data_IF_798630294819
#
_entry.id   IF_798630294819
#
_cell.length_a   1.000
_cell.length_b   1.000
_cell.length_c   1.000
_cell.angle_alpha   90.00
_cell.angle_beta   90.00
_cell.angle_gamma   90.00
#
_symmetry.space_group_name_H-M   'P 1'
#
loop_
_entity.id
_entity.type
_entity.pdbx_description
1 polymer ?
#
# COMPACT_ATOMS: atom_id res chain seq x y z
N UNK A 1 13.99 50.07 -39.75
CA UNK A 1 14.45 49.06 -39.07
C UNK A 1 14.53 48.90 -37.59
N UNK A 2 14.35 50.57 -36.97
CA UNK A 2 14.38 50.44 -35.15
C UNK A 2 13.34 50.08 -34.93
N UNK A 3 12.12 50.04 -35.16
CA UNK A 3 11.01 49.84 -34.44
C UNK A 3 10.61 48.75 -34.20
N UNK A 4 11.38 47.64 -35.29
CA UNK A 4 10.62 46.29 -35.74
C UNK A 4 11.68 45.80 -34.66
N UNK A 5 13.19 46.13 -34.45
CA UNK A 5 13.74 45.32 -33.05
C UNK A 5 13.27 45.65 -31.86
N UNK A 6 13.00 46.92 -31.27
CA UNK A 6 12.57 47.15 -30.46
C UNK A 6 11.19 46.34 -30.00
N UNK A 7 10.12 46.32 -30.89
CA UNK A 7 9.17 44.99 -30.55
C UNK A 7 9.57 43.98 -30.60
N UNK A 8 10.44 43.43 -30.92
CA UNK A 8 11.02 42.01 -31.14
C UNK A 8 11.99 41.76 -29.45
N UNK A 9 12.50 42.81 -29.38
CA UNK A 9 12.72 42.39 -28.00
C UNK A 9 11.84 42.68 -26.43
N UNK A 10 11.20 43.93 -26.49
CA UNK A 10 10.23 43.58 -25.77
C UNK A 10 8.77 42.62 -25.95
N UNK A 11 8.53 41.60 -26.69
CA UNK A 11 7.76 40.58 -27.11
C UNK A 11 8.59 39.35 -26.35
N UNK A 12 10.07 39.16 -26.66
CA UNK A 12 10.86 38.17 -26.02
C UNK A 12 11.03 38.89 -24.21
N UNK A 13 11.29 40.10 -23.73
CA UNK A 13 10.89 40.02 -22.71
C UNK A 13 9.76 39.76 -21.61
N UNK A 14 8.94 40.17 -22.48
CA UNK A 14 7.26 39.90 -21.91
C UNK A 14 7.04 38.57 -21.74
N UNK A 15 7.57 37.62 -22.75
CA UNK A 15 7.52 36.35 -22.75
C UNK A 15 8.26 35.86 -21.59
N UNK A 16 9.61 36.18 -21.46
CA UNK A 16 10.65 35.85 -20.18
C UNK A 16 10.24 36.16 -18.78
N UNK A 17 9.34 37.46 -18.51
CA UNK A 17 8.64 37.66 -17.72
C UNK A 17 7.29 36.86 -17.35
N UNK A 18 6.73 36.35 -18.78
CA UNK A 18 5.27 35.46 -18.34
C UNK A 18 5.77 34.09 -18.05
N UNK A 19 7.16 33.05 -18.72
CA UNK A 19 7.33 32.29 -18.29
C UNK A 19 7.72 32.02 -16.37
N UNK A 20 8.78 33.07 -16.27
CA UNK A 20 9.17 33.84 -15.25
C UNK A 20 7.92 33.41 -13.78
N UNK A 21 6.68 33.82 -14.09
CA UNK A 21 5.32 34.23 -13.20
C UNK A 21 4.69 32.99 -13.34
N UNK A 22 4.94 32.49 -14.75
CA UNK A 22 4.34 30.83 -14.83
C UNK A 22 5.06 29.75 -13.56
N UNK A 23 6.53 29.83 -13.78
CA UNK A 23 7.34 29.15 -12.86
C UNK A 23 6.90 29.26 -11.16
N UNK A 24 7.11 30.63 -11.31
CA UNK A 24 7.11 30.63 -9.53
C UNK A 24 5.76 30.04 -9.25
N UNK A 25 4.63 30.63 -9.96
CA UNK A 25 3.08 29.99 -9.60
C UNK A 25 3.32 28.71 -9.30
N UNK A 26 3.69 27.71 -10.49
CA UNK A 26 3.70 26.47 -10.23
C UNK A 26 4.57 25.84 -9.23
N UNK A 27 5.53 26.78 -8.99
CA UNK A 27 6.19 26.21 -7.60
C UNK A 27 5.79 26.36 -6.48
N UNK A 28 5.38 27.16 -6.50
CA UNK A 28 4.59 27.11 -5.44
C UNK A 28 3.17 26.39 -4.92
N UNK A 29 2.45 26.40 -5.69
CA UNK A 29 1.49 25.37 -5.63
C UNK A 29 1.79 24.15 -5.64
N UNK A 30 3.09 23.89 -6.39
CA UNK A 30 3.54 22.43 -5.54
C UNK A 30 3.66 22.13 -4.51
N UNK A 31 4.67 23.52 -4.32
CA UNK A 31 4.97 23.21 -2.56
C UNK A 31 3.88 23.31 -1.59
N UNK A 32 2.85 24.19 -1.58
CA UNK A 32 1.76 24.18 -1.27
C UNK A 32 0.54 22.75 -0.92
N UNK A 33 0.67 21.98 -2.12
CA UNK A 33 0.06 20.57 -2.05
C UNK A 33 1.00 19.48 -1.14
N UNK A 34 2.05 20.12 -1.26
CA UNK A 34 3.53 18.79 -0.99
C UNK A 34 3.74 19.47 0.84
N UNK A 35 3.58 20.59 1.55
CA UNK A 35 3.26 20.93 2.34
C UNK A 35 1.79 20.44 3.27
N UNK A 36 0.76 20.55 2.46
CA UNK A 36 -0.88 19.97 3.20
C UNK A 36 -0.75 18.51 3.47
N UNK A 37 -0.12 18.00 2.80
CA UNK A 37 0.33 16.42 3.56
C UNK A 37 1.43 16.00 4.05
N UNK A 38 2.38 17.34 4.64
CA UNK A 38 3.25 16.88 5.97
C UNK A 38 2.37 17.71 7.05
N UNK A 39 1.34 18.38 6.84
CA UNK A 39 0.92 18.65 8.03
C UNK A 39 -0.01 17.69 9.06
N UNK A 40 -0.01 15.96 9.35
CA UNK A 40 0.23 15.52 10.20
C UNK A 40 -1.52 15.98 10.86
N UNK A 41 -2.20 16.18 10.90
CA UNK A 41 -3.60 16.26 11.69
C UNK A 41 -2.85 15.95 13.02
N UNK A 42 -2.50 16.44 14.08
CA UNK A 42 -2.48 16.26 15.51
C UNK A 42 -4.40 16.15 15.59
N UNK A 43 -3.98 14.38 16.20
CA UNK A 43 -5.39 13.52 16.51
C UNK A 43 -6.20 14.57 17.68
N UNK A 44 -6.58 15.44 17.44
CA UNK A 44 -7.50 16.28 18.62
C UNK A 44 -8.80 16.63 17.98
N UNK A 45 -9.43 15.44 17.94
CA UNK A 45 -10.87 15.61 17.76
C UNK A 45 -11.37 14.32 18.86
N UNK A 46 -11.65 15.72 19.93
CA UNK A 46 -12.23 15.22 21.25
C UNK A 46 -13.40 14.15 20.52
N UNK A 47 -13.65 12.55 21.14
CA UNK A 47 -14.63 12.30 21.10
C UNK A 47 -16.06 12.74 21.58
N UNK A 48 -16.62 13.68 21.17
CA UNK A 48 -17.99 13.79 21.33
C UNK A 48 -19.04 12.96 21.07
N UNK A 49 -19.65 11.94 21.61
CA UNK A 49 -21.16 11.92 21.91
C UNK A 49 -20.90 10.53 20.65
N UNK A 50 -21.58 9.41 21.63
CA UNK A 50 -22.64 8.69 20.77
C UNK A 50 -21.95 7.48 19.65
N UNK A 51 -21.42 7.98 18.35
CA UNK A 51 -20.72 7.30 17.77
C UNK A 51 -19.24 6.95 18.14
N UNK A 52 -19.19 6.56 19.20
CA UNK A 52 -17.50 6.48 19.67
C UNK A 52 -16.48 5.60 18.81
N UNK A 53 -15.89 6.15 17.90
CA UNK A 53 -14.36 5.48 17.38
C UNK A 53 -14.58 3.76 16.84
N UNK A 54 -15.29 3.98 16.00
CA UNK A 54 -15.23 2.37 14.97
C UNK A 54 -13.88 3.12 14.52
N UNK A 55 -12.44 2.31 14.66
CA UNK A 55 -10.91 2.93 13.92
C UNK A 55 -11.72 2.58 12.47
N UNK A 56 -11.67 3.93 11.86
CA UNK A 56 -11.89 3.10 10.37
C UNK A 56 -11.06 2.37 9.78
N UNK A 57 -10.80 1.03 9.54
CA UNK A 57 -9.90 0.32 8.86
C UNK A 57 -10.45 -0.30 7.90
N UNK A 58 -10.33 1.00 6.42
CA UNK A 58 -10.64 0.09 5.30
C UNK A 58 -10.53 -1.41 4.49
N UNK A 59 -9.66 -1.82 5.37
CA UNK A 59 -9.63 -3.47 5.23
C UNK A 59 -10.60 -4.34 6.10
N UNK A 60 -11.02 -4.13 7.31
CA UNK A 60 -12.02 -4.82 7.54
C UNK A 60 -13.30 -4.06 6.81
N UNK A 61 -13.74 -3.01 6.40
CA UNK A 61 -14.74 -2.22 6.00
C UNK A 61 -15.05 -2.63 4.26
N UNK A 62 -14.18 -3.14 3.70
CA UNK A 62 -14.08 -3.26 2.14
C UNK A 62 -13.49 -4.78 2.47
N UNK A 63 -13.21 -5.85 2.97
CA UNK A 63 -12.88 -6.96 2.90
C UNK A 63 -14.40 -7.53 2.83
N UNK A 64 -13.92 -8.58 2.67
CA UNK A 64 -15.28 -9.62 2.34
C UNK A 64 -15.30 -9.91 4.02
N UNK A 65 -16.58 -9.65 4.30
CA UNK A 65 -17.79 -10.04 5.80
C UNK A 65 -18.20 -10.65 4.99
N UNK A 66 -17.42 -12.14 5.10
CA UNK A 66 -18.44 -13.19 5.10
C UNK A 66 -19.08 -13.71 6.62
N UNK A 67 -20.22 -12.84 6.96
CA UNK A 67 -20.71 -13.12 7.56
C UNK A 67 -21.70 -14.15 7.01
N UNK A 68 -21.59 -15.23 8.30
CA UNK A 68 -21.68 -16.54 8.35
C UNK A 68 -23.02 -16.75 7.84
N UNK A 69 -23.53 -16.89 7.13
CA UNK A 69 -24.82 -16.85 6.01
C UNK A 69 -24.80 -17.37 5.27
N UNK A 70 -24.51 -19.14 4.74
CA UNK A 70 -24.69 -20.17 3.94
C UNK A 70 -24.04 -19.79 2.96
N UNK A 71 -22.71 -20.46 2.17
CA UNK A 71 -22.58 -21.45 0.87
C UNK A 71 -23.24 -20.90 0.00
N UNK A 72 -22.58 -19.74 -0.52
CA UNK A 72 -23.18 -19.68 -2.01
C UNK A 72 -22.26 -18.60 -2.41
N UNK A 73 -21.22 -19.77 -3.36
CA UNK A 73 -19.74 -19.33 -3.89
C UNK A 73 -20.28 -17.48 -4.74
N UNK A 74 -20.62 -16.18 -3.99
CA UNK A 74 -20.72 -15.45 -5.01
C UNK A 74 -19.32 -14.85 -5.62
N UNK A 75 -19.33 -15.02 -6.83
CA UNK A 75 -18.54 -14.37 -7.30
C UNK A 75 -17.80 -13.39 -7.51
N UNK A 76 -17.09 -12.64 -7.83
CA UNK A 76 -15.94 -11.24 -7.96
C UNK A 76 -17.33 -10.44 -8.74
N UNK A 77 -17.81 -9.29 -7.76
CA UNK A 77 -18.64 -8.44 -8.21
C UNK A 77 -18.34 -7.85 -9.49
N UNK A 78 -19.29 -7.13 -10.29
CA UNK A 78 -18.94 -6.22 -11.39
C UNK A 78 -18.28 -5.07 -10.72
N UNK A 79 -18.82 -4.40 -9.54
CA UNK A 79 -17.80 -3.39 -8.99
C UNK A 79 -16.31 -3.22 -8.54
N UNK A 80 -16.44 -5.08 -7.85
CA UNK A 80 -14.51 -5.06 -7.64
C UNK A 80 -14.07 -5.08 -8.81
N UNK A 81 -14.68 -6.13 -9.75
CA UNK A 81 -13.56 -6.01 -11.23
C UNK A 81 -12.94 -4.62 -11.52
N UNK A 82 -14.29 -3.76 -11.47
CA UNK A 82 -14.26 -2.22 -11.70
C UNK A 82 -13.29 -1.52 -11.40
N UNK A 83 -13.29 -1.98 -9.96
CA UNK A 83 -12.02 -1.28 -8.85
C UNK A 83 -10.54 -1.75 -9.02
N UNK A 84 -10.44 -2.87 -9.21
CA UNK A 84 -9.12 -3.49 -9.33
C UNK A 84 -8.94 -2.92 -10.91
N UNK A 85 -9.70 -2.69 -11.54
CA UNK A 85 -9.28 -2.62 -13.06
C UNK A 85 -8.86 -1.04 -13.60
N UNK A 86 -9.57 -0.05 -12.46
CA UNK A 86 -9.57 1.16 -12.30
C UNK A 86 -8.08 1.45 -12.07
N UNK A 87 -7.72 0.44 -10.59
CA UNK A 87 -6.48 1.09 -9.99
C UNK A 87 -5.37 0.30 -10.78
N UNK A 88 -5.58 -0.45 -11.63
CA UNK A 88 -4.24 -1.36 -12.69
C UNK A 88 -4.39 0.00 -13.34
N UNK A 89 -5.08 0.48 -14.05
CA UNK A 89 -5.41 1.59 -15.18
C UNK A 89 -4.81 3.15 -14.15
N UNK A 90 -4.87 3.35 -13.31
CA UNK A 90 -4.27 4.22 -12.42
C UNK A 90 -2.61 4.35 -12.29
N UNK A 91 -2.28 3.10 -11.45
CA UNK A 91 -0.72 2.54 -11.57
C UNK A 91 -0.27 2.62 -13.00
N UNK A 92 -0.83 2.06 -13.97
CA UNK A 92 -0.11 2.16 -15.20
C UNK A 92 0.49 3.48 -15.65
N UNK A 93 -0.68 4.20 -15.55
CA UNK A 93 -0.77 5.91 -15.85
C UNK A 93 0.07 6.55 -15.22
N UNK A 94 0.36 6.75 -13.89
CA UNK A 94 1.18 7.03 -12.88
C UNK A 94 2.62 6.50 -13.50
N UNK A 95 2.55 5.13 -13.49
CA UNK A 95 4.09 4.85 -14.58
C UNK A 95 4.70 5.57 -15.40
N UNK A 96 3.87 5.48 -16.63
CA UNK A 96 4.07 5.89 -17.94
C UNK A 96 4.01 7.91 -17.48
N UNK A 97 3.40 8.66 -16.64
CA UNK A 97 3.60 10.08 -16.74
C UNK A 97 4.99 10.26 -15.86
N UNK A 98 4.81 9.72 -14.84
CA UNK A 98 6.01 10.21 -13.70
C UNK A 98 7.27 9.62 -14.91
N UNK A 99 7.64 8.27 -15.38
CA UNK A 99 8.45 7.77 -16.18
C UNK A 99 8.68 9.23 -17.37
N UNK A 100 8.00 9.00 -18.17
CA UNK A 100 8.50 10.38 -19.37
C UNK A 100 8.70 11.22 -18.56
N UNK A 101 8.35 12.13 -17.84
CA UNK A 101 8.69 13.32 -16.95
C UNK A 101 10.47 13.08 -16.45
N UNK A 102 10.72 11.95 -15.98
CA UNK A 102 12.34 11.27 -15.79
C UNK A 102 13.10 11.30 -16.63
N UNK A 103 12.78 10.89 -17.51
CA UNK A 103 12.71 10.33 -19.10
C UNK A 103 13.24 11.50 -19.77
N UNK A 104 12.66 13.01 -19.48
CA UNK A 104 12.46 13.77 -20.39
C UNK A 104 14.34 14.66 -20.14
N UNK A 105 14.73 14.76 -19.29
CA UNK A 105 16.55 15.02 -18.31
C UNK A 105 17.04 14.38 -19.40
N UNK A 106 17.21 12.95 -19.40
CA UNK A 106 17.96 12.19 -20.28
C UNK A 106 17.80 12.55 -21.40
N UNK A 107 16.96 12.27 -22.11
CA UNK A 107 16.67 12.77 -23.60
C UNK A 107 17.18 14.20 -24.23
N UNK A 108 18.65 14.38 -25.21
CA UNK A 108 18.58 15.20 -25.38
C UNK A 108 17.74 17.11 -26.01
N UNK A 109 17.95 18.03 -25.82
CA UNK A 109 16.89 18.78 -25.82
C UNK A 109 16.96 19.62 -27.61
N UNK A 110 17.26 18.45 -28.36
CA UNK A 110 17.73 19.04 -29.54
C UNK A 110 16.06 18.58 -30.18
N UNK A 111 15.31 19.30 -30.36
CA UNK A 111 14.20 19.95 -30.95
C UNK A 111 13.33 19.39 -32.40
N UNK A 112 14.75 18.65 -33.35
CA UNK A 112 14.16 18.21 -34.03
C UNK A 112 14.78 16.72 -34.27
N UNK A 113 15.11 16.37 -32.92
CA UNK A 113 15.39 14.62 -32.85
C UNK A 113 13.86 14.29 -32.75
N UNK A 114 13.78 13.26 -33.48
CA UNK A 114 12.35 12.34 -33.42
C UNK A 114 12.00 11.72 -32.11
N UNK A 115 13.06 11.37 -31.22
CA UNK A 115 12.97 10.91 -29.72
C UNK A 115 12.35 12.26 -28.97
N UNK A 116 13.00 13.37 -29.08
CA UNK A 116 11.96 14.72 -28.25
C UNK A 116 10.72 14.91 -28.55
N UNK A 117 10.55 14.86 -30.29
CA UNK A 117 8.78 14.76 -30.73
C UNK A 117 8.07 13.98 -30.13
N UNK A 118 8.92 12.48 -30.38
CA UNK A 118 7.68 11.82 -29.90
C UNK A 118 7.30 11.59 -28.28
N UNK A 119 8.21 11.89 -27.64
CA UNK A 119 8.27 12.25 -25.79
C UNK A 119 7.19 13.22 -25.58
N UNK A 120 7.46 14.53 -26.10
CA UNK A 120 6.56 15.64 -25.90
C UNK A 120 4.89 15.49 -26.38
N UNK A 121 4.79 14.42 -27.57
CA UNK A 121 3.28 14.29 -28.18
C UNK A 121 2.81 13.11 -27.07
N UNK A 122 3.70 12.28 -26.52
CA UNK A 122 3.06 11.25 -25.26
C UNK A 122 2.86 11.69 -23.92
N UNK A 123 4.05 12.75 -23.91
CA UNK A 123 3.90 13.36 -22.33
C UNK A 123 2.52 14.00 -22.29
N UNK A 124 1.95 14.29 -23.27
CA UNK A 124 0.45 14.95 -23.55
C UNK A 124 -0.64 13.96 -23.14
N UNK A 125 -0.54 12.47 -23.95
CA UNK A 125 -1.45 11.73 -23.25
C UNK A 125 -1.09 10.87 -22.15
N UNK A 126 -0.31 10.67 -22.10
CA UNK A 126 0.47 10.15 -20.48
C UNK A 126 -0.72 10.92 -19.37
N UNK A 127 -0.18 12.47 -19.24
CA UNK A 127 -1.16 13.19 -18.56
C UNK A 127 -2.63 13.20 -18.72
N UNK A 128 -3.48 12.90 -19.76
CA UNK A 128 -4.78 12.76 -19.78
C UNK A 128 -4.85 11.61 -19.51
N UNK A 129 -4.07 10.39 -19.82
CA UNK A 129 -4.44 9.15 -19.36
C UNK A 129 -4.27 9.23 -17.62
N UNK A 130 -3.24 9.74 -17.20
CA UNK A 130 -3.25 9.77 -15.59
C UNK A 130 -4.81 10.61 -15.09
N UNK A 131 -4.76 11.89 -15.51
CA UNK A 131 -6.09 12.73 -14.67
C UNK A 131 -7.21 11.72 -15.06
N UNK A 132 -7.44 10.83 -16.08
CA UNK A 132 -9.16 10.25 -16.19
C UNK A 132 -9.00 8.81 -15.20
N UNK A 133 -7.55 8.41 -15.39
CA UNK A 133 -7.03 6.85 -14.01
C UNK A 133 -7.59 7.68 -13.09
N UNK A 134 -6.75 8.61 -12.67
CA UNK A 134 -6.83 8.94 -11.19
C UNK A 134 -8.66 9.17 -10.77
N UNK A 135 -9.21 9.87 -11.57
CA UNK A 135 -10.61 10.73 -10.98
C UNK A 135 -11.71 9.11 -11.06
N UNK A 136 -11.26 8.11 -11.99
CA UNK A 136 -11.96 7.06 -12.53
C UNK A 136 -11.44 6.05 -10.98
N UNK A 137 -10.16 6.05 -10.40
CA UNK A 137 -9.88 5.23 -9.69
C UNK A 137 -10.51 5.98 -7.91
N UNK A 138 -9.92 6.98 -7.86
CA UNK A 138 -10.79 7.59 -6.56
C UNK A 138 -12.66 7.70 -6.54
N UNK A 139 -12.89 7.80 -7.26
CA UNK A 139 -14.56 7.52 -7.43
C UNK A 139 -14.77 6.26 -7.53
N UNK A 140 -13.68 5.77 -7.96
CA UNK A 140 -14.39 3.55 -7.99
C UNK A 140 -14.08 3.21 -6.40
N UNK A 141 -12.79 3.89 -5.44
CA UNK A 141 -12.36 3.73 -4.37
C UNK A 141 -13.32 4.76 -2.92
N UNK A 142 -13.92 5.53 -3.42
CA UNK A 142 -14.78 6.15 -2.42
C UNK A 142 -16.36 5.53 -2.60
N UNK A 143 -16.90 4.81 -3.87
CA UNK A 143 -17.85 4.39 -4.19
C UNK A 143 -18.22 2.94 -3.09
N UNK A 144 -16.65 2.53 -3.50
CA UNK A 144 -16.51 1.12 -2.59
C UNK A 144 -16.64 1.36 -1.07
N UNK A 145 -16.01 2.79 -0.78
CA UNK A 145 -15.83 2.79 0.64
C UNK A 145 -16.82 3.53 1.64
N UNK A 146 -17.93 3.63 1.15
CA UNK A 146 -19.35 4.44 1.23
C UNK A 146 -20.67 3.50 0.74
N UNK A 147 -20.02 2.19 0.45
CA UNK A 147 -21.41 1.08 0.40
C UNK A 147 -21.25 0.73 1.40
N UNK A 148 -22.93 0.76 1.61
CA UNK A 148 -23.56 0.65 2.64
C UNK A 148 -23.72 1.46 3.70
N UNK A 149 -23.59 3.34 3.73
CA UNK A 149 -23.48 4.26 3.83
C UNK A 149 -24.75 5.29 3.01
N UNK A 150 -25.00 6.35 3.40
CA UNK A 150 -26.10 7.11 2.16
C UNK A 150 -24.83 7.50 1.35
N UNK A 151 -24.46 6.68 0.14
CA UNK A 151 -23.07 7.13 -0.20
C UNK A 151 -23.37 7.88 -1.51
N UNK A 152 -24.75 8.68 -1.46
CA UNK A 152 -25.01 9.83 -2.31
C UNK A 152 -24.88 11.16 -1.96
N UNK A 153 -24.72 11.52 -0.05
CA UNK A 153 -24.81 12.71 0.32
C UNK A 153 -23.09 13.16 0.03
N UNK A 154 -23.35 14.46 -0.36
CA UNK A 154 -22.33 15.18 -0.98
C UNK A 154 -21.00 15.57 0.72
N UNK A 155 -21.90 15.50 1.46
CA UNK A 155 -20.96 15.89 3.06
C UNK A 155 -20.36 14.83 3.19
N UNK A 156 -21.02 13.48 3.30
CA UNK A 156 -19.50 12.63 3.42
C UNK A 156 -18.63 12.20 2.93
N UNK A 157 -18.92 12.44 1.34
CA UNK A 157 -17.47 13.01 0.16
C UNK A 157 -16.91 14.00 0.40
N UNK A 158 -17.27 15.01 1.08
CA UNK A 158 -16.85 15.99 1.31
C UNK A 158 -15.81 15.97 2.76
N UNK A 159 -16.22 15.30 3.57
CA UNK A 159 -16.15 14.63 5.10
C UNK A 159 -14.63 13.95 4.54
N UNK A 160 -14.76 12.86 4.23
CA UNK A 160 -14.00 11.98 3.41
C UNK A 160 -13.05 12.63 2.54
N UNK A 161 -12.69 13.48 1.58
CA UNK A 161 -12.00 14.10 1.04
C UNK A 161 -10.91 15.13 2.24
N UNK A 162 -11.62 15.64 2.71
CA UNK A 162 -10.54 16.46 3.67
C UNK A 162 -10.37 16.12 4.68
N UNK A 163 -11.25 15.67 5.61
CA UNK A 163 -10.60 14.88 7.18
C UNK A 163 -10.11 13.65 7.04
N UNK A 164 -9.87 12.87 6.55
CA UNK A 164 -9.16 11.56 5.82
C UNK A 164 -7.72 12.03 5.38
N UNK A 165 -7.02 11.28 6.11
CA UNK A 165 -5.31 11.55 5.09
C UNK A 165 -5.54 10.76 4.07
N UNK A 166 -6.38 9.57 3.74
CA UNK A 166 -6.46 9.15 2.10
C UNK A 166 -7.10 9.88 1.70
N UNK A 167 -8.41 10.61 1.76
CA UNK A 167 -8.91 11.64 1.13
C UNK A 167 -7.74 12.62 0.80
N UNK A 168 -7.14 13.17 1.30
CA UNK A 168 -6.05 14.12 1.60
C UNK A 168 -5.04 13.63 0.15
N UNK A 169 -4.74 12.52 0.19
CA UNK A 169 -3.95 12.04 -0.89
C UNK A 169 -4.04 12.01 -1.97
N UNK A 170 -5.79 11.86 -2.28
CA UNK A 170 -6.21 11.38 -3.38
C UNK A 170 -6.92 12.67 -3.75
N UNK A 171 -6.93 14.23 -3.31
CA UNK A 171 -7.00 15.51 -4.14
C UNK A 171 -5.51 15.77 -4.24
N UNK A 172 -4.78 15.56 -3.54
CA UNK A 172 -2.98 15.83 -3.66
C UNK A 172 -2.74 14.99 -5.26
N UNK A 173 -2.76 13.88 -5.56
CA UNK A 173 -2.40 13.26 -6.65
C UNK A 173 -3.44 14.07 -7.75
N UNK A 174 -4.70 14.41 -7.23
CA UNK A 174 -5.59 15.00 -8.69
C UNK A 174 -5.45 16.19 -8.91
N UNK A 175 -4.73 17.17 -7.64
CA UNK A 175 -3.82 18.30 -8.02
C UNK A 175 -2.83 18.29 -8.97
N UNK A 176 -1.68 17.37 -8.42
CA UNK A 176 -0.44 17.21 -9.39
C UNK A 176 -0.86 16.78 -10.67
N UNK A 177 -2.09 15.63 -10.84
CA UNK A 177 -2.14 15.33 -12.16
C UNK A 177 -2.90 16.87 -13.21
N UNK A 178 -3.55 17.60 -12.42
CA UNK A 178 -3.77 18.80 -13.30
C UNK A 178 -3.05 19.50 -13.41
N UNK A 179 -1.76 20.16 -12.38
CA UNK A 179 -0.58 21.02 -12.48
C UNK A 179 0.16 20.13 -13.35
N UNK A 180 0.41 18.91 -13.82
CA UNK A 180 0.98 18.21 -14.49
C UNK A 180 1.08 18.51 -16.13
N UNK A 181 -0.04 19.33 -16.54
CA UNK A 181 0.07 19.85 -17.62
C UNK A 181 0.55 21.51 -17.47
N UNK A 182 0.11 22.00 -16.71
CA UNK A 182 1.48 23.53 -16.86
C UNK A 182 2.86 22.97 -16.83
N UNK A 183 3.35 21.77 -15.92
CA UNK A 183 4.79 21.62 -15.85
C UNK A 183 5.43 20.96 -17.42
N UNK A 184 4.41 20.34 -18.63
CA UNK A 184 4.74 20.03 -19.63
C UNK A 184 5.01 21.33 -20.49
N UNK A 185 4.54 22.78 -19.98
CA UNK A 185 5.21 23.68 -20.83
C UNK A 185 6.55 24.41 -20.24
N UNK A 186 6.96 24.10 -19.04
CA UNK A 186 8.40 24.04 -18.54
C UNK A 186 9.44 23.39 -18.77
N UNK A 187 10.54 23.76 -18.03
CA UNK A 187 11.95 23.19 -18.22
C UNK A 187 11.99 21.48 -17.26
N UNK A 188 12.73 20.59 -18.53
CA UNK A 188 12.84 19.26 -17.72
C UNK A 188 13.04 19.00 -15.99
N UNK A 189 14.01 20.01 -15.79
CA UNK A 189 13.69 20.16 -14.32
C UNK A 189 12.80 20.20 -13.16
N UNK A 190 11.79 21.25 -14.08
CA UNK A 190 10.29 21.01 -13.36
C UNK A 190 9.34 19.79 -13.62
N UNK A 191 9.49 19.15 -14.93
CA UNK A 191 9.13 17.83 -14.95
C UNK A 191 10.02 16.81 -13.85
N UNK A 192 10.46 16.71 -13.63
CA UNK A 192 11.58 15.92 -12.71
C UNK A 192 11.29 16.07 -11.40
N UNK A 193 11.05 17.90 -10.89
CA UNK A 193 10.68 17.92 -9.54
C UNK A 193 9.23 17.64 -9.16
N UNK A 194 8.78 17.25 -10.81
CA UNK A 194 6.67 16.69 -10.35
C UNK A 194 7.12 15.60 -10.50
N UNK A 195 7.50 14.77 -11.05
CA UNK A 195 7.35 13.60 -10.98
C UNK A 195 8.03 12.38 -9.72
N UNK A 196 8.99 13.46 -9.32
CA UNK A 196 9.63 12.91 -7.68
C UNK A 196 8.26 13.26 -6.38
N UNK A 197 7.53 14.33 -6.61
CA UNK A 197 6.61 14.50 -5.68
C UNK A 197 5.54 13.84 -6.17
N UNK A 198 5.56 13.72 -6.94
CA UNK A 198 3.60 12.82 -7.73
C UNK A 198 4.38 10.98 -6.95
N UNK A 199 5.65 11.11 -7.04
CA UNK A 199 5.97 9.49 -6.35
C UNK A 199 6.05 9.57 -4.62
N UNK A 200 6.46 10.79 -4.43
CA UNK A 200 6.29 10.91 -3.01
C UNK A 200 4.98 10.89 -1.87
N UNK A 201 3.86 11.81 -3.01
CA UNK A 201 2.41 11.71 -2.45
C UNK A 201 1.64 10.27 -2.60
N UNK A 202 2.32 9.37 -3.13
CA UNK A 202 2.03 8.28 -3.92
C UNK A 202 2.67 7.39 -2.68
N UNK A 203 3.46 8.05 -2.21
CA UNK A 203 4.54 7.06 -0.58
C UNK A 203 3.71 7.01 0.34
N UNK A 204 3.84 8.54 0.58
CA UNK A 204 2.66 8.74 2.02
C UNK A 204 1.98 8.46 2.04
N UNK A 205 0.78 8.09 1.02
CA UNK A 205 -0.52 7.29 1.15
C UNK A 205 -0.59 5.52 1.49
N UNK A 206 0.62 5.19 0.93
CA UNK A 206 0.66 3.47 1.54
C UNK A 206 1.11 3.29 2.74
N UNK A 207 1.86 4.09 3.15
CA UNK A 207 2.50 4.22 4.63
C UNK A 207 1.65 4.36 5.68
N UNK A 208 0.85 5.82 5.53
CA UNK A 208 -0.08 5.92 6.40
C UNK A 208 -1.12 4.96 7.06
N UNK A 209 -1.69 3.82 5.92
CA UNK A 209 -2.15 2.87 6.28
C UNK A 209 -1.72 1.32 6.42
N UNK A 210 -0.01 1.29 6.27
CA UNK A 210 0.52 -0.18 6.82
C UNK A 210 1.09 0.15 7.86
N UNK A 211 2.36 1.13 7.97
CA UNK A 211 2.97 1.16 9.18
C UNK A 211 2.90 2.94 9.40
N UNK A 212 2.40 3.48 10.37
CA UNK A 212 2.33 4.31 11.18
C UNK A 212 3.76 5.15 11.84
N UNK A 213 4.15 5.96 11.32
CA UNK A 213 5.82 6.09 12.10
C UNK A 213 6.50 5.76 11.69
N UNK A 214 6.72 5.00 10.53
CA UNK A 214 8.07 4.45 9.70
C UNK A 214 8.87 5.02 8.54
N UNK A 215 9.50 6.09 9.20
CA UNK A 215 9.75 7.05 8.02
C UNK A 215 10.46 5.85 6.95
N UNK A 216 12.05 5.16 7.70
CA UNK A 216 12.49 4.17 6.36
C UNK A 216 11.64 3.36 5.57
N UNK A 217 10.32 3.26 6.12
CA UNK A 217 9.44 2.20 5.10
C UNK A 217 8.92 3.65 3.89
N UNK A 218 8.87 4.79 4.36
CA UNK A 218 8.89 5.89 3.08
C UNK A 218 9.86 6.06 1.52
N UNK A 219 10.70 6.19 2.55
CA UNK A 219 11.53 5.98 1.62
C UNK A 219 11.98 5.04 0.99
N UNK A 220 12.17 3.90 1.19
CA UNK A 220 12.41 2.79 0.92
C UNK A 220 10.93 2.69 -0.42
N UNK A 221 9.82 2.87 0.04
CA UNK A 221 8.63 2.89 -1.05
C UNK A 221 9.01 4.03 -2.24
N UNK A 222 9.19 5.33 -1.99
CA UNK A 222 9.56 6.60 -2.49
C UNK A 222 10.68 5.53 -3.66
N UNK A 223 11.53 5.37 -3.03
CA UNK A 223 12.59 4.24 -3.82
C UNK A 223 11.83 3.88 -5.26
N UNK A 224 11.23 2.98 -4.14
CA UNK A 224 10.39 1.67 -5.06
C UNK A 224 9.33 2.15 -6.22
N UNK A 225 8.76 3.38 -6.27
CA UNK A 225 8.05 3.98 -7.16
C UNK A 225 9.15 4.79 -8.29
N UNK A 226 10.01 5.79 -7.54
CA UNK A 226 10.72 6.47 -8.73
C UNK A 226 11.59 5.48 -9.84
N UNK A 227 12.05 4.33 -9.20
CA UNK A 227 12.92 2.99 -9.87
C UNK A 227 12.16 2.30 -10.48
N UNK A 228 10.63 1.93 -10.31
CA UNK A 228 9.39 1.63 -10.95
C UNK A 228 9.29 2.29 -12.68
N UNK A 229 8.80 4.16 -12.02
CA UNK A 229 8.60 4.40 -13.34
C UNK A 229 10.05 4.95 -14.24
N UNK A 230 10.95 5.02 -13.63
CA UNK A 230 12.27 4.44 -14.62
C UNK A 230 12.21 3.80 -15.25
N UNK A 231 11.89 2.75 -14.90
CA UNK A 231 12.36 1.15 -15.88
C UNK A 231 10.55 1.04 -16.44
N UNK A 232 9.34 1.51 -16.20
CA UNK A 232 8.47 1.40 -17.17
C UNK A 232 8.03 2.04 -17.89
N UNK A 233 8.66 3.70 -18.02
CA UNK A 233 8.22 4.95 -18.79
C UNK A 233 9.98 4.76 -19.58
N UNK A 234 10.79 4.35 -19.34
CA UNK A 234 11.88 3.86 -20.26
C UNK A 234 11.67 2.54 -21.07
N UNK A 235 10.63 1.19 -20.47
CA UNK A 235 10.07 0.32 -21.65
C UNK A 235 9.74 0.94 -22.33
N UNK A 236 8.56 1.68 -22.00
CA UNK A 236 6.80 2.16 -23.08
C UNK A 236 8.09 3.38 -24.41
N UNK A 237 8.82 3.97 -23.48
CA UNK A 237 9.61 4.66 -24.63
C UNK A 237 10.71 4.03 -25.32
N UNK A 238 11.22 3.01 -24.93
CA UNK A 238 11.73 2.35 -26.03
C UNK A 238 10.90 1.46 -26.87
N UNK A 239 10.25 1.03 -26.60
CA UNK A 239 8.79 0.46 -27.62
C UNK A 239 8.23 1.20 -28.46
N UNK A 240 7.98 2.30 -27.75
CA UNK A 240 7.69 3.61 -29.01
C UNK A 240 8.81 4.08 -30.22
N UNK A 241 9.82 3.99 -29.87
CA UNK A 241 11.08 4.34 -30.22
C UNK A 241 10.97 3.16 -31.65
N UNK A 242 11.00 1.95 -30.65
CA UNK A 242 11.54 0.75 -31.39
C UNK A 242 10.64 0.85 -32.60
N UNK A 243 9.08 1.25 -32.62
CA UNK A 243 7.79 1.03 -33.42
C UNK A 243 8.32 2.13 -34.96
N UNK A 244 8.46 3.54 -34.14
CA UNK A 244 8.71 4.53 -34.69
C UNK A 244 9.92 4.58 -35.89
N UNK A 245 10.58 4.52 -34.87
CA UNK A 245 12.41 4.38 -35.66
C UNK A 245 13.50 3.66 -34.93
N UNK A 246 14.06 2.59 -35.79
CA UNK A 246 14.58 1.34 -34.91
C UNK A 246 16.04 2.07 -34.78
N UNK A 247 16.64 3.10 -35.12
CA UNK A 247 17.83 3.51 -35.35
C UNK A 247 18.12 4.00 -33.89
N UNK A 248 16.76 5.46 -33.65
CA UNK A 248 16.84 5.86 -32.44
C UNK A 248 16.74 4.54 -31.23
N UNK A 249 16.03 3.81 -31.61
CA UNK A 249 15.33 2.71 -30.50
C UNK A 249 16.96 1.83 -30.07
N UNK A 250 18.06 1.99 -30.86
CA UNK A 250 19.10 1.67 -30.42
C UNK A 250 20.07 2.33 -29.63
N UNK A 251 19.89 3.49 -30.08
CA UNK A 251 20.37 4.91 -29.11
C UNK A 251 19.71 4.94 -28.11
N UNK A 252 18.13 4.62 -27.75
CA UNK A 252 18.24 4.66 -26.84
C UNK A 252 18.63 3.44 -25.45
N UNK A 253 18.32 2.23 -25.68
CA UNK A 253 18.33 1.11 -25.94
C UNK A 253 19.67 0.91 -25.13
N UNK A 254 21.05 2.12 -25.16
CA UNK A 254 22.27 1.64 -24.42
C UNK A 254 22.01 2.65 -22.98
N UNK A 255 21.52 3.75 -23.37
CA UNK A 255 21.44 4.53 -22.17
C UNK A 255 20.22 4.11 -20.72
N UNK A 256 18.81 3.55 -21.64
CA UNK A 256 18.16 2.88 -20.65
C UNK A 256 18.48 1.52 -20.05
N UNK A 257 19.00 0.60 -20.95
CA UNK A 257 19.57 -0.92 -20.25
C UNK A 257 20.56 -0.35 -19.04
N UNK A 258 21.55 0.50 -19.39
CA UNK A 258 21.84 1.01 -18.11
C UNK A 258 21.83 1.71 -17.08
N UNK A 259 20.58 2.41 -17.00
CA UNK A 259 19.76 2.79 -15.83
C UNK A 259 18.95 1.91 -15.57
N UNK A 260 18.28 0.74 -16.63
CA UNK A 260 17.06 0.02 -16.03
C UNK A 260 17.77 -1.19 -15.08
N UNK A 261 19.30 -1.36 -15.13
CA UNK A 261 20.03 -2.27 -14.43
C UNK A 261 19.98 -1.70 -13.26
N UNK A 262 20.35 -0.91 -12.78
CA UNK A 262 20.30 0.03 -11.70
C UNK A 262 19.57 0.05 -10.86
N UNK A 263 18.44 0.46 -11.33
CA UNK A 263 16.62 0.54 -10.96
C UNK A 263 16.26 -0.98 -10.76
N UNK A 264 16.96 -2.15 -11.02
CA UNK A 264 16.27 -3.34 -10.69
C UNK A 264 16.80 -3.89 -9.53
N UNK A 265 18.17 -3.48 -9.13
CA UNK A 265 18.89 -3.64 -7.93
C UNK A 265 18.15 -2.99 -6.96
N UNK A 266 17.75 -1.08 -7.06
CA UNK A 266 17.12 -0.79 -6.05
C UNK A 266 16.03 -0.79 -5.55
N UNK A 267 15.23 -1.29 -7.13
CA UNK A 267 13.45 -2.18 -6.92
C UNK A 267 13.99 -3.01 -5.77
N UNK A 268 14.93 -4.33 -6.03
CA UNK A 268 14.98 -5.98 -5.70
C UNK A 268 14.85 -5.31 -3.79
N UNK A 269 15.93 -4.42 -3.46
CA UNK A 269 16.72 -4.21 -2.11
C UNK A 269 15.44 -3.13 -1.07
N UNK A 270 15.01 -2.32 -2.09
CA UNK A 270 13.53 -1.67 -1.17
C UNK A 270 12.87 -2.42 -1.23
N UNK A 271 12.45 -3.28 -2.00
CA UNK A 271 11.07 -4.98 -2.34
C UNK A 271 11.04 -5.37 -1.11
N UNK A 272 12.32 -5.92 -0.83
CA UNK A 272 12.82 -7.24 0.22
C UNK A 272 12.70 -5.98 1.47
N UNK A 273 13.12 -5.00 1.58
CA UNK A 273 13.17 -4.13 3.37
C UNK A 273 11.90 -3.59 2.94
N UNK A 274 10.97 -3.43 2.35
CA UNK A 274 9.44 -3.07 2.48
C UNK A 274 8.43 -4.95 3.47
N UNK A 275 9.61 -5.58 2.31
CA UNK A 275 9.04 -7.10 3.33
C UNK A 275 9.04 -7.15 4.60
N UNK A 276 9.97 -6.94 4.92
CA UNK A 276 10.78 -7.39 5.86
C UNK A 276 10.51 -6.47 6.85
N UNK A 277 10.06 -5.65 6.65
CA UNK A 277 9.40 -4.05 7.44
C UNK A 277 7.83 -4.01 7.99
N UNK A 278 7.22 -5.26 6.70
CA UNK A 278 6.15 -5.22 6.99
C UNK A 278 5.31 -6.44 7.42
N UNK A 279 5.93 -7.78 7.45
CA UNK A 279 5.73 -8.76 7.68
C UNK A 279 6.09 -9.28 9.37
N UNK A 280 5.01 -9.36 10.11
CA UNK A 280 5.77 -9.77 11.22
C UNK A 280 6.41 -11.54 11.05
N UNK A 281 6.48 -12.63 10.49
CA UNK A 281 6.50 -13.56 10.30
C UNK A 281 6.54 -14.03 8.95
N UNK A 282 7.84 -14.89 8.21
CA UNK A 282 7.89 -15.13 7.02
C UNK A 282 7.43 -16.21 6.35
N UNK A 283 6.47 -16.87 7.31
CA UNK A 283 5.36 -17.61 7.50
C UNK A 283 4.60 -17.38 6.55
N UNK A 284 4.09 -16.38 7.08
CA UNK A 284 2.69 -15.42 6.06
C UNK A 284 3.13 -15.03 4.71
N UNK A 285 4.02 -15.35 4.22
CA UNK A 285 4.60 -15.89 2.20
C UNK A 285 3.62 -16.76 1.96
N UNK A 286 3.56 -17.93 2.90
CA UNK A 286 2.67 -19.04 2.23
C UNK A 286 1.44 -19.80 3.08
N UNK A 287 0.97 -18.77 3.90
CA UNK A 287 -0.43 -18.90 4.07
C UNK A 287 -1.30 -17.83 3.64
N UNK A 288 -0.73 -16.43 3.61
CA UNK A 288 -1.87 -15.47 2.97
C UNK A 288 -2.00 -15.34 1.49
N UNK A 289 -3.19 -14.84 1.34
CA UNK A 289 -2.88 -14.48 -0.30
C UNK A 289 -2.11 -13.32 -1.02
N UNK A 290 -1.92 -12.79 -0.08
CA UNK A 290 -1.27 -11.50 0.13
C UNK A 290 0.53 -12.01 -0.18
N UNK A 291 0.88 -12.69 0.55
CA UNK A 291 1.98 -13.69 0.43
C UNK A 291 2.63 -14.31 -0.77
N UNK A 292 1.10 -14.94 -0.87
CA UNK A 292 0.89 -15.82 -2.38
C UNK A 292 1.21 -15.04 -3.81
N UNK A 293 0.44 -13.52 -3.81
CA UNK A 293 0.87 -13.07 -4.70
C UNK A 293 2.53 -12.22 -4.75
N UNK A 294 2.81 -11.65 -3.90
CA UNK A 294 4.30 -11.12 -4.10
C UNK A 294 5.47 -12.45 -4.28
N UNK A 295 4.88 -13.84 -4.07
CA UNK A 295 6.11 -14.21 -4.51
C UNK A 295 5.37 -14.41 -5.85
N UNK A 296 4.69 -14.89 -6.57
CA UNK A 296 4.03 -14.50 -8.08
C UNK A 296 4.99 -13.03 -8.37
N UNK A 297 5.01 -12.12 -7.54
CA UNK A 297 5.25 -11.04 -8.37
C UNK A 297 6.79 -10.98 -8.21
N UNK A 298 7.32 -11.54 -7.53
CA UNK A 298 9.44 -12.05 -7.40
C UNK A 298 9.29 -12.85 -8.70
N UNK A 299 8.65 -13.94 -8.85
CA UNK A 299 8.59 -14.70 -9.96
C UNK A 299 8.89 -13.71 -11.02
N UNK A 300 7.79 -12.97 -11.65
CA UNK A 300 7.93 -12.28 -12.92
C UNK A 300 8.93 -11.48 -12.59
N UNK A 301 9.26 -10.56 -11.73
CA UNK A 301 10.46 -9.72 -11.52
C UNK A 301 11.77 -10.32 -11.60
N UNK A 302 12.07 -11.99 -11.47
CA UNK A 302 12.98 -12.52 -12.10
C UNK A 302 12.59 -12.45 -13.34
N UNK A 303 11.82 -12.61 -14.11
CA UNK A 303 11.47 -12.66 -15.27
C UNK A 303 12.07 -11.58 -16.02
N UNK A 304 11.31 -10.62 -15.59
CA UNK A 304 11.74 -9.39 -16.15
C UNK A 304 13.71 -8.73 -15.95
N UNK A 305 14.25 -9.52 -14.70
CA UNK A 305 15.81 -9.61 -14.63
C UNK A 305 16.38 -9.66 -16.09
N UNK A 306 16.21 -11.43 -16.61
CA UNK A 306 16.60 -12.05 -17.47
C UNK A 306 15.86 -11.22 -19.07
N UNK A 307 15.03 -11.08 -19.47
CA UNK A 307 14.52 -10.27 -20.11
C UNK A 307 15.50 -8.84 -20.47
N UNK A 308 15.58 -8.18 -19.34
CA UNK A 308 16.58 -6.65 -19.33
C UNK A 308 18.45 -7.49 -19.47
N UNK A 309 18.51 -8.17 -19.05
CA UNK A 309 19.74 -8.65 -19.35
C UNK A 309 20.17 -9.21 -20.60
N UNK A 310 19.02 -9.93 -21.13
CA UNK A 310 19.01 -10.09 -22.61
C UNK A 310 18.92 -9.00 -23.52
N UNK A 311 18.22 -7.93 -23.35
CA UNK A 311 18.56 -6.55 -23.53
C UNK A 311 19.74 -6.14 -23.65
N UNK A 312 20.51 -6.06 -22.38
CA UNK A 312 21.58 -4.99 -22.23
C UNK A 312 22.71 -5.74 -23.00
N UNK A 313 22.84 -7.10 -22.84
CA UNK A 313 24.03 -7.72 -23.61
C UNK A 313 23.34 -7.47 -25.17
N UNK A 314 22.53 -7.60 -25.83
CA UNK A 314 22.55 -7.08 -27.37
C UNK A 314 22.56 -5.52 -27.42
N UNK A 315 21.95 -4.97 -26.44
CA UNK A 315 22.96 -2.98 -26.35
C UNK A 315 23.98 -3.01 -26.51
N UNK A 316 25.06 -3.52 -25.54
CA UNK A 316 26.13 -3.98 -25.71
C UNK A 316 27.05 -4.29 -27.18
N UNK A 317 26.46 -4.98 -27.67
CA UNK A 317 26.95 -5.66 -28.85
C UNK A 317 26.64 -4.68 -29.82
N UNK A 318 25.98 -3.25 -29.69
CA UNK A 318 25.82 -2.75 -30.80
C UNK A 318 24.50 -3.27 -31.76
N UNK A 319 24.00 -4.17 -30.94
CA UNK A 319 22.81 -4.88 -32.13
C UNK A 319 21.33 -4.32 -31.50
N UNK A 320 20.38 -4.27 -32.61
CA UNK A 320 19.33 -3.45 -32.44
C UNK A 320 18.10 -4.33 -31.34
N UNK A 321 17.25 -3.99 -30.68
CA UNK A 321 16.83 -4.52 -29.48
C UNK A 321 16.04 -5.09 -30.26
N UNK A 322 15.68 -6.86 -29.94
CA UNK A 322 14.50 -7.98 -30.40
C UNK A 322 13.39 -7.52 -30.31
N UNK A 323 12.42 -7.48 -31.14
CA UNK A 323 10.65 -6.67 -30.75
C UNK A 323 10.13 -8.34 -30.05
N UNK A 324 10.73 -9.01 -30.38
CA UNK A 324 9.93 -10.38 -29.57
C UNK A 324 10.12 -10.13 -27.69
N UNK A 325 11.52 -9.95 -27.54
CA UNK A 325 12.11 -9.50 -26.17
C UNK A 325 11.68 -8.80 -25.50
N UNK A 326 11.66 -7.28 -26.32
CA UNK A 326 10.99 -6.30 -25.71
C UNK A 326 9.04 -6.00 -25.65
N UNK A 327 8.51 -6.50 -26.50
CA UNK A 327 7.12 -7.22 -26.55
C UNK A 327 7.02 -8.17 -24.94
N UNK A 328 7.72 -9.43 -24.71
CA UNK A 328 7.70 -10.00 -23.64
C UNK A 328 7.96 -9.05 -22.24
N UNK A 329 8.85 -8.07 -22.13
CA UNK A 329 8.90 -7.26 -21.31
C UNK A 329 8.52 -6.32 -20.96
N UNK A 330 7.49 -6.00 -22.28
CA UNK A 330 6.25 -4.83 -21.58
C UNK A 330 4.85 -5.70 -21.03
N UNK A 331 4.94 -7.22 -21.63
CA UNK A 331 3.78 -7.97 -21.24
C UNK A 331 4.08 -8.21 -19.33
N UNK A 332 5.52 -8.76 -19.20
CA UNK A 332 5.26 -8.91 -17.91
C UNK A 332 5.52 -7.54 -17.02
N UNK A 333 5.69 -7.13 -17.53
CA UNK A 333 5.40 -5.10 -16.89
C UNK A 333 4.10 -4.75 -16.26
N UNK A 334 3.53 -5.29 -17.43
CA UNK A 334 1.68 -5.04 -17.37
C UNK A 334 1.30 -6.54 -16.07
N UNK A 335 1.70 -7.47 -16.21
CA UNK A 335 1.76 -8.37 -15.25
C UNK A 335 1.89 -8.08 -13.93
N UNK A 336 2.97 -7.51 -13.86
CA UNK A 336 3.30 -7.11 -12.54
C UNK A 336 2.78 -6.15 -11.86
N UNK A 337 2.21 -4.60 -12.56
CA UNK A 337 1.36 -3.81 -12.54
C UNK A 337 -0.26 -4.39 -11.70
N UNK A 338 -1.02 -4.98 -12.75
CA UNK A 338 -2.35 -6.26 -12.15
C UNK A 338 -1.96 -6.75 -10.85
N UNK A 339 -0.89 -7.52 -10.59
CA UNK A 339 -0.35 -7.96 -9.54
C UNK A 339 -0.43 -7.22 -8.16
N UNK A 340 0.33 -6.09 -8.44
CA UNK A 340 0.43 -4.58 -7.89
C UNK A 340 -0.70 -4.22 -7.40
N UNK A 341 -1.77 -4.04 -8.05
CA UNK A 341 -3.42 -3.13 -7.99
C UNK A 341 -3.89 -3.83 -7.18
N UNK A 342 -3.16 -5.72 -6.94
CA UNK A 342 -4.13 -6.33 -6.07
C UNK A 342 -3.73 -6.38 -4.56
N UNK A 343 -2.60 -6.94 -5.02
CA UNK A 343 -1.76 -7.60 -3.64
C UNK A 343 -1.87 -6.17 -2.96
N UNK A 344 -1.22 -4.50 -3.18
CA UNK A 344 -1.22 -3.59 -2.22
C UNK A 344 -3.07 -3.26 -1.66
N UNK A 345 -4.11 -4.09 -1.81
CA UNK A 345 -5.11 -3.91 -1.07
C UNK A 345 -5.75 -4.73 -0.38
N UNK A 346 -4.72 -5.70 -0.22
CA UNK A 346 -4.92 -6.78 0.52
C UNK A 346 -3.64 -7.09 2.15
N UNK A 347 -4.69 -7.46 3.04
CA UNK A 347 -3.83 -7.45 4.32
C UNK A 347 -2.25 -8.33 4.18
N UNK A 348 -1.21 -8.56 4.65
CA UNK A 348 -0.20 -9.15 5.25
C UNK A 348 -0.48 -9.88 5.86
N UNK A 349 -1.48 -9.61 7.03
CA UNK A 349 -1.74 -10.50 7.95
C UNK A 349 -2.88 -11.96 7.39
N UNK A 350 -2.98 -13.24 8.03
CA UNK A 350 -3.66 -13.74 7.77
C UNK A 350 -4.98 -13.25 8.18
N UNK A 351 -6.65 -13.79 7.54
CA UNK A 351 -7.44 -13.16 7.49
C UNK A 351 -8.44 -14.53 7.90
N UNK A 352 -8.12 -14.29 9.56
CA UNK A 352 -8.85 -15.81 10.06
C UNK A 352 -9.78 -15.18 11.39
N UNK A 353 -10.79 -15.53 11.22
CA UNK A 353 -12.02 -15.13 12.31
C UNK A 353 -10.89 -15.09 13.98
N UNK A 354 -10.68 -14.12 14.62
CA UNK A 354 -10.27 -14.06 16.01
C UNK A 354 -11.15 -15.08 16.42
N UNK A 355 -10.46 -15.29 17.86
CA UNK A 355 -11.20 -16.37 18.38
C UNK A 355 -11.42 -15.50 19.97
N UNK A 356 -13.02 -15.19 20.27
CA UNK A 356 -13.06 -14.77 20.75
C UNK A 356 -14.34 -15.73 22.30
N UNK A 357 -14.00 -16.46 23.29
CA UNK A 357 -14.57 -17.37 24.07
C UNK A 357 -14.95 -16.92 25.09
N UNK A 358 -15.86 -16.59 25.52
CA UNK A 358 -16.83 -16.07 26.87
C UNK A 358 -17.43 -17.19 27.31
N UNK A 359 -17.15 -17.69 29.11
CA UNK A 359 -18.03 -18.18 29.89
C UNK A 359 -17.99 -17.22 31.20
N UNK A 360 -19.31 -17.22 31.21
CA UNK A 360 -20.20 -16.97 32.41
C UNK A 360 -20.46 -18.07 33.62
N UNK A 361 -20.60 -17.52 35.01
CA UNK A 361 -20.44 -19.21 35.80
C UNK A 361 -20.48 -18.36 37.13
N UNK A 362 -20.99 -19.12 38.27
CA UNK A 362 -21.65 -18.29 39.46
C UNK A 362 -20.25 -18.40 40.39
N UNK A 363 -19.33 -18.73 39.75
CA UNK A 363 -17.95 -19.17 40.52
C UNK A 363 -16.52 -18.68 39.86
N UNK A 364 -16.67 -18.23 38.76
CA UNK A 364 -15.81 -17.75 37.59
C UNK A 364 -16.01 -16.98 36.31
N UNK A 365 -16.04 -15.75 35.77
CA UNK A 365 -16.34 -15.94 34.73
C UNK A 365 -15.00 -15.27 33.61
N UNK A 366 -15.18 -15.73 32.42
CA UNK A 366 -13.67 -15.55 31.63
C UNK A 366 -13.98 -15.39 30.21
N UNK A 367 -12.93 -14.59 29.84
CA UNK A 367 -12.62 -14.07 28.27
C UNK A 367 -11.87 -14.46 28.02
N UNK A 368 -11.19 -14.95 26.82
CA UNK A 368 -10.07 -15.15 26.24
C UNK A 368 -10.51 -14.82 24.45
N UNK A 369 -9.20 -14.03 23.99
CA UNK A 369 -9.35 -13.04 23.09
C UNK A 369 -7.82 -13.89 22.39
N UNK A 370 -7.99 -14.32 20.63
CA UNK A 370 -6.65 -14.76 20.59
C UNK A 370 -6.91 -13.98 19.16
N UNK A 371 -6.04 -12.63 18.04
CA UNK A 371 -5.82 -12.05 17.45
C UNK A 371 -4.07 -12.25 16.88
N UNK A 372 -4.24 -12.88 15.47
CA UNK A 372 -5.33 -13.07 14.35
C UNK A 372 -6.31 -14.09 14.60
N UNK A 373 -5.57 -15.39 15.31
CA UNK A 373 -6.03 -16.70 15.77
C UNK A 373 -5.65 -16.95 14.40
N UNK A 374 -4.34 -17.15 13.88
CA UNK A 374 -3.62 -17.95 12.67
C UNK A 374 -2.14 -18.58 13.30
N UNK A 375 -2.04 -19.17 12.29
CA UNK A 375 -0.27 -19.69 12.57
C UNK A 375 0.27 -18.67 12.45
N UNK A 376 1.91 -18.46 12.64
CA UNK A 376 2.57 -17.14 13.56
C UNK A 376 2.30 -16.07 14.93
N UNK A 377 2.79 -15.19 14.92
CA UNK A 377 2.51 -14.26 16.14
C UNK A 377 0.89 -14.15 16.58
N UNK A 378 0.38 -14.32 18.19
CA UNK A 378 -0.62 -13.82 18.15
C UNK A 378 -0.42 -13.15 18.85
N UNK A 379 -1.49 -12.04 19.36
CA UNK A 379 -2.09 -11.36 20.05
C UNK A 379 -3.37 -12.16 21.42
N UNK A 380 -2.67 -12.31 22.80
CA UNK A 380 -3.85 -12.75 23.59
C UNK A 380 -3.93 -12.46 24.80
N UNK A 381 -5.33 -12.08 24.83
CA UNK A 381 -5.91 -11.30 25.61
C UNK A 381 -7.08 -12.33 26.91
N UNK A 382 -6.51 -12.19 28.11
CA UNK A 382 -7.49 -12.84 28.91
C UNK A 382 -8.07 -12.02 30.12
N UNK A 383 -9.24 -11.83 30.03
CA UNK A 383 -10.19 -11.03 31.47
C UNK A 383 -10.56 -12.60 32.32
N UNK A 384 -10.46 -12.18 33.52
CA UNK A 384 -10.64 -13.42 34.87
C UNK A 384 -11.22 -12.33 35.56
N UNK A 385 -12.65 -12.97 36.02
CA UNK A 385 -13.54 -12.24 37.03
C UNK A 385 -13.93 -13.04 37.78
N UNK A 386 -13.06 -13.13 39.21
CA UNK A 386 -13.64 -13.86 40.70
C UNK A 386 -14.38 -13.52 41.43
N UNK A 387 -15.61 -14.03 42.27
CA UNK A 387 -16.08 -13.65 43.56
C UNK A 387 -15.28 -12.63 44.14
N UNK A 388 -15.92 -11.26 44.80
CA UNK A 388 -15.09 -10.43 45.09
C UNK A 388 -14.21 -10.94 46.67
N UNK A 389 -14.96 -12.48 47.36
CA UNK A 389 -14.84 -12.90 48.32
C UNK A 389 -13.37 -13.36 48.20
N UNK A 390 -12.69 -14.02 46.75
CA UNK A 390 -11.78 -14.56 46.72
C UNK A 390 -11.10 -13.53 45.88
N UNK A 391 -11.23 -12.06 46.01
CA UNK A 391 -10.01 -11.05 45.14
C UNK A 391 -9.77 -11.56 43.99
N UNK A 392 -8.43 -11.46 43.98
CA UNK A 392 -7.46 -11.44 42.49
C UNK A 392 -6.75 -12.96 42.37
N UNK A 393 -6.51 -13.36 41.28
CA UNK A 393 -6.35 -14.96 41.43
C UNK A 393 -4.89 -14.80 41.60
N UNK A 394 -4.55 -16.23 42.51
CA UNK A 394 -3.03 -16.16 42.88
C UNK A 394 -1.73 -16.13 41.98
N UNK A 395 -2.46 -17.23 40.65
CA UNK A 395 -2.06 -17.57 39.76
C UNK A 395 -2.28 -17.91 38.90
N UNK A 396 -2.41 -17.82 37.16
CA UNK A 396 -2.71 -18.07 36.30
C UNK A 396 -1.96 -18.45 35.02
N UNK A 397 -2.14 -19.76 35.31
CA UNK A 397 -1.19 -20.10 34.00
C UNK A 397 -2.26 -20.88 32.39
N UNK A 398 -1.87 -20.47 31.36
CA UNK A 398 -2.25 -20.65 29.68
C UNK A 398 -1.66 -21.51 28.99
N UNK A 399 -2.00 -22.27 28.34
CA UNK A 399 -1.14 -23.38 27.47
C UNK A 399 -1.91 -23.24 26.56
N UNK A 400 -1.11 -24.10 25.77
CA UNK A 400 -1.70 -23.81 24.28
C UNK A 400 -1.22 -25.20 23.08
N UNK A 401 -1.91 -26.47 22.77
CA UNK A 401 -1.71 -27.56 22.70
C UNK A 401 -2.23 -27.59 20.97
N UNK A 402 -1.24 -28.00 19.71
CA UNK A 402 -1.86 -28.65 18.59
C UNK A 402 -2.33 -30.14 19.08
N UNK A 403 -3.26 -30.45 18.71
CA UNK A 403 -4.48 -31.43 18.96
C UNK A 403 -4.32 -32.47 17.54
N UNK A 404 -4.04 -31.69 16.29
CA UNK A 404 -3.46 -32.62 15.25
C UNK A 404 -2.22 -33.22 14.84
N UNK A 405 -1.23 -32.23 16.21
CA UNK A 405 -0.02 -32.77 16.60
C UNK A 405 0.45 -32.77 17.82
N UNK A 406 -0.29 -33.54 18.34
CA UNK A 406 -0.03 -34.25 19.95
C UNK A 406 2.07 -34.44 20.64
N UNK A 407 2.58 -34.77 19.98
CA UNK A 407 3.82 -34.84 19.81
C UNK A 407 4.41 -33.65 20.12
N UNK A 408 4.12 -32.47 19.65
CA UNK A 408 4.70 -30.99 19.84
C UNK A 408 4.15 -30.32 21.34
N UNK A 409 5.35 -30.03 21.81
CA UNK A 409 4.94 -29.56 23.15
C UNK A 409 4.25 -28.26 23.24
N UNK A 410 3.15 -28.29 24.09
CA UNK A 410 2.25 -27.44 24.57
C UNK A 410 3.56 -25.86 24.28
N UNK A 411 2.53 -25.05 24.65
CA UNK A 411 3.59 -23.55 24.45
C UNK A 411 2.86 -22.80 25.78
N UNK A 412 3.84 -22.37 26.57
CA UNK A 412 3.19 -21.59 27.94
C UNK A 412 3.54 -20.24 27.58
N UNK A 413 1.89 -19.63 27.81
CA UNK A 413 1.61 -18.37 27.39
C UNK A 413 2.28 -17.32 28.59
N UNK A 414 3.14 -16.23 28.37
CA UNK A 414 4.11 -15.37 29.44
C UNK A 414 2.54 -14.40 29.46
N UNK A 415 1.48 -14.54 30.55
CA UNK A 415 0.90 -13.82 30.33
C UNK A 415 1.63 -12.80 31.83
N UNK A 416 1.18 -11.61 31.36
CA UNK A 416 1.46 -9.98 32.04
C UNK A 416 0.15 -9.34 32.46
N UNK A 417 0.20 -9.21 33.84
CA UNK A 417 -0.88 -7.88 33.96
C UNK A 417 -0.99 -6.57 33.06
N UNK A 418 -2.44 -6.82 33.06
CA UNK A 418 -2.57 -5.61 32.34
C UNK A 418 -3.86 -4.71 32.96
N UNK A 419 -4.27 -3.70 32.48
CA UNK A 419 -5.66 -2.91 32.70
C UNK A 419 -6.27 -2.20 31.19
N UNK A 420 -7.58 -3.60 31.61
CA UNK A 420 -8.03 -2.99 30.42
C UNK A 420 -8.93 -1.84 30.35
N UNK A 421 -9.46 -0.72 28.79
CA UNK A 421 -9.65 -0.04 28.67
C UNK A 421 -11.40 -0.30 28.55
N UNK A 422 -12.01 -1.47 28.35
CA UNK A 422 -13.09 -2.06 28.16
C UNK A 422 -13.61 -2.21 29.68
N UNK A 423 -14.28 -1.36 30.30
CA UNK A 423 -14.73 -1.49 31.55
C UNK A 423 -16.15 -2.79 31.30
N UNK A 424 -15.90 -4.11 31.13
CA UNK A 424 -17.44 -4.69 31.38
C UNK A 424 -17.20 -5.32 33.03
N UNK A 425 -17.90 -4.39 33.92
CA UNK A 425 -18.21 -4.66 35.33
C UNK A 425 -19.68 -5.51 36.03
N UNK A 426 -18.79 -7.25 36.47
CA UNK A 426 -19.71 -7.65 36.68
C UNK A 426 -20.24 -7.10 38.41
N UNK A 427 -20.96 -6.43 38.68
CA UNK A 427 -21.38 -6.87 40.02
C UNK A 427 -21.36 -7.72 40.63
N UNK A 428 -20.47 -7.96 42.15
CA UNK A 428 -19.91 -8.84 43.12
C UNK A 428 -18.68 -9.84 42.30
N UNK A 429 -18.41 -9.40 41.57
CA UNK A 429 -16.66 -9.62 40.75
C UNK A 429 -15.15 -8.84 40.76
N UNK A 430 -14.77 -9.23 40.86
CA UNK A 430 -13.67 -8.62 40.65
C UNK A 430 -12.92 -9.11 39.05
N UNK A 431 -12.36 -8.05 38.39
CA UNK A 431 -11.82 -8.36 37.11
C UNK A 431 -10.77 -8.37 37.31
N UNK A 432 -9.46 -9.30 36.90
CA UNK A 432 -8.22 -9.13 36.68
C UNK A 432 -7.84 -9.56 34.92
N UNK A 433 -6.76 -8.23 34.64
CA UNK A 433 -6.60 -8.39 32.86
C UNK A 433 -4.99 -8.84 32.88
N UNK A 434 -5.03 -9.96 31.94
CA UNK A 434 -3.71 -10.68 31.15
C UNK A 434 -3.48 -9.80 30.21
N UNK A 435 -2.56 -9.95 29.47
CA UNK A 435 -1.83 -10.13 28.13
C UNK A 435 -0.60 -10.67 27.62
N UNK A 436 -0.72 -11.07 26.73
CA UNK A 436 0.79 -11.92 26.35
C UNK A 436 0.59 -11.19 24.46
N UNK A 437 1.30 -10.82 24.00
CA UNK A 437 2.37 -10.62 23.10
C UNK A 437 3.31 -11.80 22.05
N UNK A 438 3.07 -12.02 20.96
CA UNK A 438 3.85 -12.34 19.87
C UNK A 438 3.77 -14.06 20.84
N UNK A 439 2.75 -14.67 21.05
CA UNK A 439 2.39 -16.07 21.00
C UNK A 439 2.36 -16.67 19.73
N UNK A 440 3.60 -17.37 19.53
CA UNK A 440 4.07 -18.48 18.03
C UNK A 440 2.89 -19.60 17.89
N UNK A 441 1.70 -19.51 17.21
CA UNK A 441 0.62 -20.39 17.06
C UNK A 441 1.75 -21.44 15.56
N UNK A 442 2.43 -22.66 15.96
CA UNK A 442 2.75 -23.39 14.49
C UNK A 442 2.83 -23.52 13.44
N UNK A 443 1.46 -23.85 13.40
CA UNK A 443 0.02 -24.62 12.48
C UNK A 443 -0.87 -24.24 12.22
N UNK A 444 -1.83 -24.21 11.12
CA UNK A 444 -2.90 -24.18 11.23
C UNK A 444 -3.95 -25.89 11.75
N UNK A 445 -4.75 -25.69 12.41
CA UNK A 445 -5.52 -26.69 12.95
C UNK A 445 -6.12 -26.52 13.87
N UNK A 446 -6.77 -27.74 14.53
CA UNK A 446 -7.58 -27.71 15.68
C UNK A 446 -5.91 -27.62 16.72
N UNK A 447 -6.42 -27.46 17.66
CA UNK A 447 -5.73 -25.70 19.29
C UNK A 447 -6.60 -26.88 20.64
N UNK A 448 -6.13 -26.78 21.16
CA UNK A 448 -6.49 -26.24 22.81
C UNK A 448 -5.82 -25.83 23.63
N UNK A 449 -6.73 -24.63 24.40
CA UNK A 449 -5.97 -23.97 25.65
C UNK A 449 -6.57 -24.59 26.87
N UNK A 450 -5.34 -25.22 27.75
CA UNK A 450 -5.84 -25.30 29.02
C UNK A 450 -5.42 -24.07 30.12
N UNK A 451 -6.25 -23.36 30.33
CA UNK A 451 -6.28 -22.96 31.53
C UNK A 451 -6.31 -23.28 33.17
N UNK A 452 -5.63 -22.35 33.49
CA UNK A 452 -5.46 -23.13 35.17
C UNK A 452 -5.43 -21.74 36.10
N UNK A 453 -6.56 -21.53 36.83
CA UNK A 453 -6.80 -20.68 37.59
C UNK A 453 -6.32 -21.04 39.07
N UNK A 454 -5.76 -20.37 39.94
CA UNK A 454 -5.16 -20.86 41.36
C UNK A 454 -5.95 -19.51 42.44
N UNK A 455 -6.66 -19.67 43.00
CA UNK A 455 -7.65 -18.76 43.95
C UNK A 455 -6.28 -18.79 45.30
N UNK A 456 -6.20 -17.66 45.74
CA UNK A 456 -5.65 -17.20 47.39
C UNK A 456 -5.94 -18.24 48.07
N UNK A 457 -6.89 -18.90 48.46
CA UNK A 457 -6.97 -20.60 48.85
C UNK A 457 -5.88 -21.65 48.79
N UNK A 458 -5.50 -21.43 47.46
CA UNK A 458 -4.83 -22.54 46.62
C UNK A 458 -5.78 -23.39 46.02
N UNK A 459 -7.44 -23.50 45.86
CA UNK A 459 -8.09 -24.13 44.77
C UNK A 459 -8.09 -23.70 43.25
N UNK A 460 -7.80 -25.09 42.74
CA UNK A 460 -7.25 -25.18 41.29
C UNK A 460 -8.93 -25.12 40.75
N UNK A 461 -8.82 -24.12 39.42
CA UNK A 461 -10.04 -24.43 38.55
C UNK A 461 -9.63 -24.52 37.07
N UNK A 462 -9.79 -25.62 36.15
CA UNK A 462 -9.06 -26.05 35.14
C UNK A 462 -10.21 -26.44 33.99
N UNK A 463 -10.08 -25.29 33.23
CA UNK A 463 -11.42 -25.11 31.78
C UNK A 463 -9.96 -25.57 30.91
N UNK A 464 -10.64 -26.09 30.13
CA UNK A 464 -10.22 -26.89 28.23
C UNK A 464 -11.43 -26.08 27.41
N UNK A 465 -10.48 -25.47 26.30
CA UNK A 465 -11.30 -24.57 24.78
C UNK A 465 -10.74 -25.07 23.44
N UNK A 466 -11.26 -25.65 23.27
CA UNK A 466 -11.19 -26.33 21.74
C UNK A 466 -11.38 -24.82 20.83
N UNK A 467 -10.37 -24.62 20.01
CA UNK A 467 -10.53 -24.30 18.54
C UNK A 467 -9.82 -24.07 17.75
N UNK A 468 -10.32 -23.84 16.28
CA UNK A 468 -9.87 -23.83 15.25
C UNK A 468 -8.48 -22.56 14.87
N UNK A 469 -7.85 -22.63 13.87
CA UNK A 469 -6.62 -21.30 13.74
C UNK A 469 -7.02 -20.87 11.57
N UNK A 470 -7.96 -21.86 11.36
CA UNK A 470 -7.94 -21.99 9.45
C UNK A 470 -8.75 -21.04 9.30
#
# INVERSE_FOLDING_TARGET
>A
MKKSILHHYADRAASKRRTSYLTMSVLLLILIAFASLLVLPEASAEPLGKYAAVEFDPHEQVGHHHSSDNSRAEGITAGEILFFAARALYYFALMLASGMMLWSVVIPVDKDSIARRLLIKWEVYAMRLLLLAALLFVFTHITQLLKGYDGGNPNEWFRLLTETSTGQSWLAILVLSLLGFAVLRLTDSFKLIWALLLAAVESFNGHIMALPDNTLAVVLDFLHIVCSALWAGGLLLLLMFWRAERKEAGRFAERFTKIAWMTILVLTASGIGMVVLLLPAWQYLFYTSWGIMLLAKGVLVLLVACTGFLLHRRAKQGKLPNGKLLKLDGLLMAMVLIIVSIFTYLSPVPNTEPLSYHKMGDKLHYTIQIKPNGPGPNRINLKIWLPMQLGAPASVSLRLQAVDHPNRPAIEVPLRAASGEDYLSFPGFTETDYESEKVELSTRGKWEVELIIKDQSGAETKELISFRND
#
